data_IF_706648628923
#
_entry.id   IF_706648628923
#
_cell.length_a   1.000
_cell.length_b   1.000
_cell.length_c   1.000
_cell.angle_alpha   90.00
_cell.angle_beta   90.00
_cell.angle_gamma   90.00
#
_symmetry.space_group_name_H-M   'P 1'
#
loop_
_entity.id
_entity.type
_entity.pdbx_description
1 polymer ?
#
# COMPACT_ATOMS: atom_id res chain seq x y z
N UNK A 1 2.56 -6.95 -7.33
CA UNK A 1 2.55 -8.22 -8.41
C UNK A 1 1.54 -8.88 -7.35
N UNK A 2 0.30 -9.63 -8.04
CA UNK A 2 -0.20 -10.55 -7.28
C UNK A 2 0.49 -11.82 -7.10
N UNK A 3 -0.52 -13.30 -6.68
CA UNK A 3 0.60 -13.62 -6.86
C UNK A 3 1.08 -14.57 -7.69
N UNK A 4 2.76 -13.99 -7.89
CA UNK A 4 3.63 -14.36 -9.17
C UNK A 4 4.46 -15.27 -9.48
N UNK A 5 4.26 -15.88 -8.30
CA UNK A 5 4.76 -17.90 -8.38
C UNK A 5 4.38 -18.51 -7.19
N UNK A 6 4.47 -20.05 -7.80
CA UNK A 6 3.89 -21.11 -7.08
C UNK A 6 3.96 -21.18 -5.82
N UNK A 7 5.32 -20.68 -5.50
CA UNK A 7 5.77 -20.99 -3.91
C UNK A 7 5.15 -19.51 -2.80
N UNK A 8 4.60 -18.67 -3.56
CA UNK A 8 3.35 -17.53 -2.84
C UNK A 8 2.33 -18.31 -3.06
N UNK A 9 1.63 -19.42 -3.99
CA UNK A 9 0.61 -19.53 -3.69
C UNK A 9 0.39 -20.63 -2.93
N UNK A 10 1.50 -21.91 -2.68
CA UNK A 10 1.67 -23.00 -1.68
C UNK A 10 1.63 -22.45 -0.19
N UNK A 11 2.42 -21.34 -0.08
CA UNK A 11 2.60 -21.26 0.91
C UNK A 11 1.51 -20.24 1.99
N UNK A 12 0.70 -19.79 1.08
CA UNK A 12 -0.98 -19.53 1.05
C UNK A 12 -1.94 -19.85 1.30
N UNK A 13 -1.77 -21.42 0.33
CA UNK A 13 -2.81 -22.68 0.42
C UNK A 13 -2.27 -23.39 2.08
N UNK A 14 -1.20 -23.03 2.89
CA UNK A 14 -1.06 -23.75 3.88
C UNK A 14 -1.29 -22.77 4.84
N UNK A 15 -1.16 -21.05 4.90
CA UNK A 15 -1.39 -20.36 6.20
C UNK A 15 -3.20 -19.99 6.25
N UNK A 16 -3.52 -20.45 5.35
CA UNK A 16 -5.36 -20.69 4.89
C UNK A 16 -5.90 -21.90 5.74
N UNK A 17 -5.34 -22.92 5.19
CA UNK A 17 -5.61 -24.46 5.80
C UNK A 17 -5.36 -24.42 7.70
N UNK A 18 -3.76 -24.13 7.57
CA UNK A 18 -3.78 -23.91 9.39
C UNK A 18 -4.70 -23.08 10.24
N UNK A 19 -4.65 -21.75 9.40
CA UNK A 19 -5.99 -20.96 10.16
C UNK A 19 -7.29 -21.60 10.43
N UNK A 20 -7.74 -22.31 9.53
CA UNK A 20 -8.87 -22.90 9.43
C UNK A 20 -8.87 -23.88 10.48
N UNK A 21 -7.95 -24.81 10.31
CA UNK A 21 -7.68 -25.99 11.29
C UNK A 21 -7.71 -25.88 13.15
N UNK A 22 -6.89 -24.26 13.27
CA UNK A 22 -6.62 -23.90 14.75
C UNK A 22 -7.76 -23.05 15.13
N UNK A 23 -9.69 -23.31 14.33
CA UNK A 23 -10.27 -22.32 14.71
C UNK A 23 -10.99 -22.85 15.67
N UNK A 24 -11.17 -24.25 15.72
CA UNK A 24 -11.81 -25.12 16.99
C UNK A 24 -12.90 -25.88 16.35
N UNK A 25 -13.64 -26.20 17.55
CA UNK A 25 -15.02 -27.04 16.76
C UNK A 25 -15.95 -26.47 16.37
N UNK A 26 -16.73 -26.78 15.24
CA UNK A 26 -17.78 -25.81 14.83
C UNK A 26 -17.61 -24.99 13.76
N UNK A 27 -15.93 -24.97 13.52
CA UNK A 27 -15.49 -23.69 11.94
C UNK A 27 -15.23 -25.06 10.97
N UNK A 28 -15.83 -24.88 10.22
CA UNK A 28 -15.64 -25.52 9.06
C UNK A 28 -14.47 -25.95 8.27
N UNK A 29 -14.05 -27.01 8.20
CA UNK A 29 -12.30 -27.38 7.83
C UNK A 29 -12.10 -26.90 6.07
N UNK A 30 -10.72 -26.06 5.25
CA UNK A 30 -11.09 -26.45 4.22
C UNK A 30 -9.90 -26.94 3.59
N UNK A 31 -9.86 -27.69 2.62
CA UNK A 31 -9.11 -28.78 2.15
C UNK A 31 -8.32 -28.19 1.50
N UNK A 32 -6.93 -28.25 1.80
CA UNK A 32 -6.22 -27.69 0.62
C UNK A 32 -6.57 -27.46 -0.87
N UNK A 33 -6.75 -28.60 -1.51
CA UNK A 33 -7.25 -28.35 -2.98
C UNK A 33 -8.33 -27.68 -3.11
N UNK A 34 -9.12 -27.20 -2.07
CA UNK A 34 -10.31 -26.36 -2.44
C UNK A 34 -9.74 -24.98 -2.59
N UNK A 35 -9.01 -24.76 -1.63
CA UNK A 35 -7.93 -23.42 -1.41
C UNK A 35 -7.51 -23.42 -2.67
N UNK A 36 -6.53 -24.36 -2.93
CA UNK A 36 -5.61 -23.94 -4.35
C UNK A 36 -6.41 -24.02 -5.65
N UNK A 37 -7.07 -24.39 -5.68
CA UNK A 37 -8.24 -24.50 -6.83
C UNK A 37 -8.71 -22.73 -6.96
N UNK A 38 -9.24 -21.82 -5.65
CA UNK A 38 -9.83 -20.78 -5.77
C UNK A 38 -8.64 -19.89 -6.04
N UNK A 39 -7.84 -19.90 -5.38
CA UNK A 39 -6.36 -19.24 -5.41
C UNK A 39 -6.32 -19.23 -7.12
N UNK A 40 -6.03 -20.58 -7.74
CA UNK A 40 -5.59 -20.03 -9.62
C UNK A 40 -6.98 -19.27 -9.98
N UNK A 41 -7.92 -19.44 -9.58
CA UNK A 41 -9.10 -18.72 -10.36
C UNK A 41 -9.21 -17.08 -10.30
N UNK A 42 -8.70 -16.49 -9.29
CA UNK A 42 -7.96 -15.36 -8.57
C UNK A 42 -6.50 -14.52 -8.88
N UNK A 43 -5.89 -15.44 -9.78
CA UNK A 43 -4.44 -15.22 -9.41
C UNK A 43 -4.37 -14.34 -10.17
N UNK A 44 -5.30 -13.43 -11.21
CA UNK A 44 -4.81 -11.98 -12.03
C UNK A 44 -5.46 -10.64 -11.43
N UNK A 45 -5.30 -11.07 -10.44
CA UNK A 45 -6.05 -10.20 -8.86
C UNK A 45 -5.07 -9.16 -9.23
N UNK A 46 -5.23 -7.58 -9.33
CA UNK A 46 -4.33 -6.45 -9.53
C UNK A 46 -3.68 -6.37 -7.70
N UNK A 47 -4.31 -6.88 -6.64
CA UNK A 47 -3.71 -6.45 -5.74
C UNK A 47 -2.49 -6.86 -5.31
N UNK A 48 -1.49 -6.24 -4.69
CA UNK A 48 -0.29 -6.50 -4.38
C UNK A 48 -0.35 -8.26 -3.09
N UNK A 49 0.72 -8.82 -3.76
CA UNK A 49 0.47 -10.12 -2.66
C UNK A 49 0.59 -10.09 -1.18
N UNK A 50 0.94 -9.05 -0.39
CA UNK A 50 0.72 -8.73 1.03
C UNK A 50 -0.65 -8.46 1.25
N UNK A 51 -1.34 -7.15 0.27
CA UNK A 51 -2.37 -7.38 0.77
C UNK A 51 -3.31 -8.39 0.50
N UNK A 52 -3.33 -9.33 -0.48
CA UNK A 52 -3.95 -10.67 -0.69
C UNK A 52 -3.74 -11.40 0.82
N UNK A 53 -2.67 -11.76 1.30
CA UNK A 53 -2.47 -12.51 2.49
C UNK A 53 -3.23 -11.74 3.47
N UNK A 54 -3.72 -10.90 3.80
CA UNK A 54 -3.87 -9.74 5.07
C UNK A 54 -5.22 -9.96 4.51
N UNK A 55 -5.76 -9.94 3.50
CA UNK A 55 -7.76 -9.91 3.10
C UNK A 55 -8.04 -11.40 3.20
N UNK A 56 -6.86 -12.50 3.09
CA UNK A 56 -7.02 -13.72 2.84
C UNK A 56 -7.25 -14.18 4.13
N UNK A 57 -6.01 -14.17 4.86
CA UNK A 57 -5.87 -14.41 6.40
C UNK A 57 -7.13 -14.07 7.08
N UNK A 58 -8.08 -12.80 7.24
CA UNK A 58 -8.73 -11.80 7.87
C UNK A 58 -10.36 -12.88 7.42
N UNK A 59 -10.35 -13.42 6.20
CA UNK A 59 -11.25 -14.10 4.97
C UNK A 59 -11.66 -15.65 6.45
N UNK A 60 -10.43 -15.84 6.27
CA UNK A 60 -9.82 -17.63 6.77
C UNK A 60 -10.60 -17.53 8.03
N UNK A 61 -10.22 -16.22 8.78
CA UNK A 61 -10.38 -16.22 10.48
C UNK A 61 -11.51 -16.08 10.75
N UNK A 62 -12.56 -15.60 9.78
CA UNK A 62 -14.48 -15.89 9.73
C UNK A 62 -14.89 -17.00 10.25
N UNK A 63 -15.44 -17.12 11.23
CA UNK A 63 -16.19 -18.86 11.31
C UNK A 63 -17.33 -18.90 10.69
N UNK A 64 -18.10 -17.84 10.79
CA UNK A 64 -19.34 -17.48 9.27
C UNK A 64 -18.83 -18.42 7.96
N UNK A 65 -17.61 -18.62 7.61
CA UNK A 65 -17.59 -18.55 6.31
C UNK A 65 -17.19 -20.23 6.00
N UNK A 66 -17.81 -20.78 5.55
CA UNK A 66 -18.07 -22.40 5.87
C UNK A 66 -17.21 -22.69 4.32
N UNK A 67 -17.02 -22.15 3.03
CA UNK A 67 -15.95 -23.03 1.95
C UNK A 67 -15.77 -21.91 1.42
N UNK A 68 -13.91 -22.16 0.69
CA UNK A 68 -13.29 -21.02 0.15
C UNK A 68 -12.85 -20.68 -1.16
N UNK A 69 -14.38 -20.99 -1.74
CA UNK A 69 -15.15 -20.53 -2.82
C UNK A 69 -15.38 -18.96 -2.91
N UNK A 70 -15.52 -18.09 -1.94
CA UNK A 70 -15.63 -16.73 -2.03
C UNK A 70 -14.55 -15.99 -1.25
N UNK A 71 -13.05 -16.41 -1.18
CA UNK A 71 -12.13 -15.98 -0.53
C UNK A 71 -11.82 -14.93 -1.50
N UNK A 72 -11.82 -14.31 -2.99
CA UNK A 72 -11.81 -13.60 -3.38
C UNK A 72 -12.98 -12.17 -3.52
N UNK A 73 -13.94 -12.72 -2.71
CA UNK A 73 -14.75 -11.14 -1.85
C UNK A 73 -14.20 -10.95 -1.10
N UNK A 74 -13.55 -11.14 -0.08
CA UNK A 74 -12.24 -10.25 0.71
C UNK A 74 -11.84 -9.18 0.03
N UNK A 75 -11.10 -9.53 -1.04
CA UNK A 75 -11.06 -8.52 -2.24
C UNK A 75 -12.38 -7.50 -2.53
N UNK A 76 -13.25 -7.47 -2.95
CA UNK A 76 -14.33 -6.82 -3.84
C UNK A 76 -14.04 -5.64 -3.96
N UNK A 77 -13.97 -4.90 -2.96
CA UNK A 77 -13.93 -3.14 -2.30
C UNK A 77 -12.22 -2.84 -2.63
N UNK A 78 -11.39 -3.74 -2.98
CA UNK A 78 -10.18 -3.24 -2.82
C UNK A 78 -9.76 -2.08 -3.94
N UNK A 79 -8.97 -1.23 -4.03
CA UNK A 79 -8.65 0.04 -4.63
C UNK A 79 -7.07 -0.21 -4.72
N UNK A 80 -6.64 0.08 -5.51
CA UNK A 80 -5.04 0.74 -5.34
C UNK A 80 -4.69 1.82 -4.14
N UNK A 81 -4.04 1.42 -3.49
CA UNK A 81 -4.05 2.23 -2.27
C UNK A 81 -3.00 3.81 -3.30
N UNK A 82 -4.42 4.76 -3.54
CA UNK A 82 -3.59 6.05 -4.53
C UNK A 82 -2.34 6.54 -3.20
N UNK A 83 -1.65 6.22 -3.65
CA UNK A 83 -0.52 7.49 -2.84
C UNK A 83 -1.70 8.83 -2.51
N UNK A 84 -2.08 8.69 -1.70
CA UNK A 84 -3.15 10.37 -1.31
C UNK A 84 -1.67 11.01 -1.27
N UNK A 85 -2.07 12.29 -2.36
CA UNK A 85 -0.60 13.23 -2.38
C UNK A 85 -0.84 13.86 -1.20
N UNK A 86 0.52 14.31 -0.49
CA UNK A 86 0.87 14.84 1.05
C UNK A 86 -0.17 16.19 1.08
N UNK A 87 -0.91 16.29 2.05
CA UNK A 87 -1.10 17.96 2.11
C UNK A 87 -0.41 18.76 2.14
N UNK A 88 0.38 18.93 2.00
CA UNK A 88 1.55 19.87 1.69
C UNK A 88 2.93 18.86 0.82
N UNK A 89 2.48 19.06 -0.35
CA UNK A 89 3.39 18.33 -0.83
C UNK A 89 4.39 19.17 -1.09
N UNK A 90 6.15 18.50 -1.05
CA UNK A 90 7.41 18.94 -2.15
C UNK A 90 6.94 19.74 -3.07
N UNK A 91 7.63 21.20 -3.44
CA UNK A 91 7.79 21.76 -4.60
C UNK A 91 7.93 21.24 -5.58
N UNK A 92 9.59 20.45 -5.29
CA UNK A 92 10.21 19.68 -6.13
C UNK A 92 10.05 18.16 -6.28
N UNK A 93 9.09 17.41 -5.68
CA UNK A 93 8.24 16.04 -5.44
C UNK A 93 7.43 16.25 -5.25
N UNK A 94 6.46 16.13 -5.26
CA UNK A 94 5.06 16.02 -5.49
C UNK A 94 4.34 14.62 -4.91
N UNK A 95 5.14 13.90 -4.64
CA UNK A 95 4.98 12.10 -4.36
C UNK A 95 5.25 12.23 -2.58
N UNK A 96 6.03 13.29 -2.25
CA UNK A 96 6.59 13.51 -0.90
C UNK A 96 6.03 14.64 0.04
N UNK A 97 5.99 14.39 1.02
CA UNK A 97 5.87 16.01 2.14
C UNK A 97 6.87 16.62 2.35
N UNK A 98 6.32 18.17 1.71
CA UNK A 98 7.40 18.89 2.23
C UNK A 98 8.45 19.16 3.51
N UNK A 99 7.91 18.81 4.65
CA UNK A 99 8.63 18.85 5.69
C UNK A 99 9.26 17.75 6.03
N UNK A 100 9.40 16.97 5.34
CA UNK A 100 9.98 15.45 5.14
C UNK A 100 10.34 14.68 3.89
N UNK A 101 10.94 15.86 3.03
CA UNK A 101 10.93 15.15 1.92
C UNK A 101 12.15 14.26 1.89
N UNK A 102 12.26 13.01 1.31
CA UNK A 102 13.00 12.09 1.23
C UNK A 102 14.26 12.48 0.48
N UNK A 103 13.63 12.75 -0.82
CA UNK A 103 14.94 13.35 -1.76
C UNK A 103 15.34 14.67 -1.60
N UNK A 104 14.48 15.62 -1.09
CA UNK A 104 15.55 16.62 -0.98
C UNK A 104 16.58 16.83 0.60
N UNK A 105 16.38 15.82 1.41
CA UNK A 105 17.30 15.22 2.15
C UNK A 105 18.52 14.58 1.87
N UNK A 106 18.23 13.93 0.79
CA UNK A 106 19.43 12.69 -0.21
C UNK A 106 20.27 14.23 -0.51
N UNK A 107 19.31 14.85 -1.16
CA UNK A 107 20.20 16.07 -1.71
C UNK A 107 21.12 16.89 -1.13
N UNK A 108 20.38 17.19 0.18
CA UNK A 108 21.23 17.97 1.04
C UNK A 108 22.46 17.24 1.80
N UNK A 109 22.48 15.96 2.26
CA UNK A 109 23.09 15.23 2.27
C UNK A 109 24.49 15.17 1.62
N UNK A 110 23.40 15.04 -0.46
CA UNK A 110 25.10 15.27 -1.22
C UNK A 110 25.54 16.57 -1.44
N UNK A 111 25.09 17.62 -0.58
CA UNK A 111 25.66 18.99 -0.80
C UNK A 111 25.10 19.72 -2.07
N UNK A 112 23.88 18.93 -2.52
CA UNK A 112 23.47 19.79 -4.08
C UNK A 112 22.16 20.40 -3.39
N UNK A 113 21.63 20.82 -2.29
CA UNK A 113 20.60 21.39 -1.92
C UNK A 113 21.09 21.87 -0.43
N UNK A 114 20.68 23.15 0.20
CA UNK A 114 20.64 23.76 1.72
C UNK A 114 19.55 23.12 2.63
N UNK A 115 19.69 23.27 3.42
CA UNK A 115 18.74 22.22 4.69
C UNK A 115 17.57 23.52 4.50
N UNK A 116 17.24 24.72 3.80
CA UNK A 116 16.18 25.67 4.19
C UNK A 116 15.60 25.58 2.54
N UNK A 117 16.09 24.77 1.69
CA UNK A 117 15.68 24.63 0.82
C UNK A 117 14.74 23.36 0.37
N UNK A 118 14.63 22.16 1.73
CA UNK A 118 14.27 21.13 1.82
C UNK A 118 12.59 20.99 1.52
N UNK A 119 11.82 20.52 0.78
CA UNK A 119 10.57 20.57 0.39
C UNK A 119 10.40 22.34 0.05
N UNK A 120 11.02 22.87 -1.20
CA UNK A 120 10.74 23.90 -1.44
C UNK A 120 11.23 23.62 -2.72
N UNK A 121 10.68 23.91 -3.98
CA UNK A 121 10.87 24.06 -5.46
C UNK A 121 12.43 24.87 -5.52
N UNK A 122 13.12 24.07 -6.67
CA UNK A 122 14.35 24.94 -6.27
C UNK A 122 14.04 25.82 -7.87
N UNK A 123 13.12 25.60 -8.53
CA UNK A 123 12.92 26.65 -9.96
C UNK A 123 12.25 27.75 -9.81
N UNK A 124 11.62 27.93 -8.36
CA UNK A 124 11.04 29.11 -7.86
C UNK A 124 12.30 30.41 -7.62
N UNK A 125 12.61 31.45 -8.46
CA UNK A 125 13.90 32.46 -7.39
C UNK A 125 12.79 33.34 -6.84
N UNK A 126 13.48 33.49 -5.51
CA UNK A 126 13.24 33.94 -3.95
C UNK A 126 13.04 35.63 -4.42
N UNK A 127 13.21 36.02 -5.30
CA UNK A 127 12.78 37.46 -6.02
C UNK A 127 11.14 37.88 -5.92
N UNK A 128 10.26 36.91 -5.33
CA UNK A 128 8.65 36.94 -5.51
C UNK A 128 7.83 37.57 -4.32
N UNK A 129 8.62 37.02 -3.19
CA UNK A 129 8.77 37.63 -1.73
C UNK A 129 8.79 39.44 -1.18
N UNK A 130 9.65 39.73 -1.78
CA UNK A 130 10.24 41.18 -1.60
C UNK A 130 9.24 41.83 -2.33
N UNK A 131 8.49 41.94 -3.16
CA UNK A 131 7.88 42.79 -4.10
C UNK A 131 6.48 43.05 -3.51
N UNK A 132 5.59 42.23 -2.20
CA UNK A 132 4.34 42.55 -1.98
C UNK A 132 4.52 42.98 -1.15
N UNK A 133 5.53 43.63 -0.25
CA UNK A 133 5.72 44.26 0.78
C UNK A 133 6.01 45.77 0.79
N UNK A 134 5.95 46.07 -0.84
CA UNK A 134 6.11 47.76 -0.32
C UNK A 134 4.96 48.26 -1.06
N UNK A 135 3.81 48.33 -0.61
CA UNK A 135 2.68 48.85 -1.40
C UNK A 135 1.88 49.42 -0.17
N UNK A 136 2.09 49.13 0.76
CA UNK A 136 1.17 49.91 2.18
C UNK A 136 1.47 50.39 2.75
N UNK A 137 2.86 51.51 2.65
CA UNK A 137 3.27 52.56 3.21
C UNK A 137 3.48 53.87 1.99
N UNK A 138 2.65 54.14 1.36
CA UNK A 138 2.33 55.95 0.94
C UNK A 138 1.13 56.41 1.76
#
# INVERSE_FOLDING_TARGET
MPISNRLQADALVQILHVIRLTRGHGVADWHPKAIENTLREGHQHPAPYADIVVALTKYAKDSDKRVPSFLWDALADWAPKGQLAPRNPCGSHPEEPAHNCRCCRADYLAGLRTQDQIGKDLNIPDTLDTAMTRKDQQ
#
